data_IF_324125349565
#
_entry.id   IF_324125349565
#
_cell.length_a   1.000
_cell.length_b   1.000
_cell.length_c   1.000
_cell.angle_alpha   90.00
_cell.angle_beta   90.00
_cell.angle_gamma   90.00
#
_symmetry.space_group_name_H-M   'P 1'
#
loop_
_entity.id
_entity.type
_entity.pdbx_description
1 polymer ?
#
# COMPACT_ATOMS: atom_id res chain seq x y z
N UNK A 1 -2.94 39.85 -4.19
CA UNK A 1 -3.32 38.43 -4.37
C UNK A 1 -3.08 37.77 -2.96
N UNK A 2 -4.30 37.52 -2.21
CA UNK A 2 -4.00 36.79 -0.98
C UNK A 2 -4.13 35.21 -2.12
N UNK A 3 -3.06 34.86 -1.36
CA UNK A 3 -2.69 32.86 -2.04
C UNK A 3 -4.02 32.16 -0.94
N UNK A 4 -4.61 31.39 -1.37
CA UNK A 4 -6.12 30.74 -0.70
C UNK A 4 -4.79 30.25 0.36
N UNK A 5 -5.70 29.84 1.47
CA UNK A 5 -4.91 28.93 2.57
C UNK A 5 -6.07 27.74 2.46
N UNK A 6 -5.26 26.27 2.56
CA UNK A 6 -5.94 24.85 2.71
C UNK A 6 -6.96 25.14 4.10
N UNK A 7 -8.14 25.64 3.56
CA UNK A 7 -8.77 25.28 4.84
C UNK A 7 -9.43 23.68 5.71
N UNK A 8 -10.00 23.98 6.55
CA UNK A 8 -9.99 22.38 7.27
C UNK A 8 -10.68 21.41 6.94
N UNK A 9 -12.27 21.69 5.37
CA UNK A 9 -12.86 21.14 4.66
C UNK A 9 -11.77 20.19 4.06
N UNK A 10 -11.08 21.15 3.03
CA UNK A 10 -10.07 20.54 2.47
C UNK A 10 -8.74 19.23 2.79
N UNK A 11 -7.97 19.92 3.68
CA UNK A 11 -7.68 18.89 4.38
C UNK A 11 -8.05 17.93 4.68
N UNK A 12 -9.59 17.85 5.82
CA UNK A 12 -10.32 16.87 6.06
C UNK A 12 -10.38 15.63 4.41
N UNK A 13 -10.95 16.59 3.55
CA UNK A 13 -11.01 15.92 2.00
C UNK A 13 -9.64 15.01 1.48
N UNK A 14 -8.39 15.62 2.06
CA UNK A 14 -7.41 15.09 1.57
C UNK A 14 -7.21 13.99 2.02
N UNK A 15 -7.02 14.12 3.44
CA UNK A 15 -6.71 13.25 4.76
C UNK A 15 -7.60 11.79 4.54
N UNK A 16 -8.93 12.08 3.99
CA UNK A 16 -10.15 10.73 3.90
C UNK A 16 -9.71 10.14 3.24
N UNK A 17 -8.86 11.09 1.82
CA UNK A 17 -8.53 10.40 0.54
C UNK A 17 -7.53 9.25 0.52
N UNK A 18 -6.52 9.84 1.73
CA UNK A 18 -5.20 9.58 1.50
C UNK A 18 -5.42 8.46 2.48
N UNK A 19 -6.18 8.15 3.38
CA UNK A 19 -6.38 6.35 4.33
C UNK A 19 -7.05 5.59 3.48
N UNK A 20 -8.17 6.04 2.78
CA UNK A 20 -8.40 4.88 1.64
C UNK A 20 -7.50 4.13 0.63
N UNK A 21 -6.47 4.24 0.44
CA UNK A 21 -5.28 3.74 0.10
C UNK A 21 -4.96 2.32 1.07
N UNK A 22 -4.85 1.65 0.11
CA UNK A 22 -4.15 0.13 0.73
C UNK A 22 -3.15 -0.04 1.52
N UNK A 23 -2.91 -0.96 2.35
CA UNK A 23 -1.69 -1.12 3.26
C UNK A 23 -1.74 -2.55 3.56
N UNK A 24 -0.39 -3.38 3.45
CA UNK A 24 0.01 -4.65 3.94
C UNK A 24 -0.87 -4.48 5.10
N UNK A 25 -1.78 -5.83 5.06
CA UNK A 25 -2.60 -5.75 6.42
C UNK A 25 -3.55 -5.01 7.21
N UNK A 26 -4.02 -3.75 6.21
CA UNK A 26 -4.28 -2.84 6.43
C UNK A 26 -3.78 -1.95 7.98
N UNK A 27 -2.64 -2.26 8.17
CA UNK A 27 -1.99 -1.42 8.73
C UNK A 27 -2.18 0.12 8.91
N UNK A 28 -1.91 0.64 8.06
CA UNK A 28 -2.19 2.52 7.57
C UNK A 28 -1.34 2.80 8.43
N UNK A 29 -0.36 2.25 7.53
CA UNK A 29 1.37 2.65 8.41
C UNK A 29 1.81 4.26 8.28
N UNK A 30 1.11 5.24 8.50
CA UNK A 30 1.29 6.73 7.86
C UNK A 30 0.74 7.39 8.88
N UNK A 31 1.30 8.85 9.43
CA UNK A 31 1.11 9.85 10.09
C UNK A 31 1.25 11.00 9.52
N UNK A 32 -0.29 11.82 9.65
CA UNK A 32 0.24 12.88 8.70
C UNK A 32 -0.21 14.37 9.48
N UNK A 33 1.10 15.40 9.25
CA UNK A 33 1.02 16.32 9.74
C UNK A 33 0.76 18.02 8.82
N UNK A 34 0.42 19.05 9.28
CA UNK A 34 0.35 20.22 7.67
C UNK A 34 0.64 21.11 8.33
N UNK A 35 1.98 21.51 7.60
CA UNK A 35 2.51 23.09 7.90
C UNK A 35 1.83 24.01 7.10
N UNK A 36 1.21 25.06 7.93
CA UNK A 36 0.14 25.81 7.25
C UNK A 36 1.06 27.08 6.65
N UNK A 37 2.29 27.18 6.89
CA UNK A 37 2.68 28.21 6.11
C UNK A 37 3.78 28.23 5.21
N UNK A 38 3.82 27.23 4.73
CA UNK A 38 4.38 26.09 2.88
C UNK A 38 3.19 25.53 2.67
N UNK A 39 1.94 25.61 3.33
CA UNK A 39 0.23 24.47 2.86
C UNK A 39 1.57 23.15 2.49
N UNK A 40 2.39 22.86 3.44
CA UNK A 40 2.79 21.11 2.64
C UNK A 40 2.32 20.29 3.74
N UNK A 41 2.04 18.81 3.41
CA UNK A 41 1.52 17.73 4.00
C UNK A 41 2.40 16.89 3.96
N UNK A 42 3.23 16.74 5.52
CA UNK A 42 4.37 15.76 5.71
C UNK A 42 3.12 14.48 6.18
N UNK A 43 4.21 13.34 5.32
CA UNK A 43 3.69 12.00 5.46
C UNK A 43 4.43 11.33 6.24
N UNK A 44 4.59 11.22 7.35
CA UNK A 44 5.07 10.21 8.25
C UNK A 44 5.62 8.44 8.24
N UNK A 45 6.30 7.74 8.37
CA UNK A 45 6.18 6.62 8.72
C UNK A 45 5.77 6.10 10.35
N UNK A 46 4.67 5.28 10.40
CA UNK A 46 4.12 4.96 11.41
C UNK A 46 4.33 3.79 12.41
N UNK A 47 4.82 3.56 13.73
CA UNK A 47 5.78 2.72 14.07
C UNK A 47 5.00 1.20 13.95
N UNK A 48 3.54 0.98 13.71
CA UNK A 48 2.78 -0.21 13.04
C UNK A 48 3.75 -0.91 12.11
N UNK A 49 4.45 -2.17 12.40
CA UNK A 49 5.35 -2.88 11.81
C UNK A 49 4.97 -4.05 11.46
N UNK A 50 5.68 -5.10 10.74
CA UNK A 50 5.11 -6.16 10.65
C UNK A 50 6.99 -7.03 10.55
N UNK A 51 7.27 -7.41 11.65
CA UNK A 51 9.16 -7.41 11.59
C UNK A 51 8.95 -8.80 10.96
N UNK A 52 8.03 -9.85 10.56
CA UNK A 52 8.14 -10.99 10.06
C UNK A 52 8.09 -10.75 8.63
N UNK A 53 7.04 -10.06 8.38
CA UNK A 53 6.27 -10.03 7.06
C UNK A 53 6.74 -9.60 6.45
N UNK A 54 7.59 -8.02 6.67
CA UNK A 54 7.97 -6.77 5.89
C UNK A 54 9.10 -6.44 6.80
N UNK A 55 10.05 -6.95 6.96
CA UNK A 55 11.44 -6.89 8.24
C UNK A 55 12.03 -5.83 7.76
N UNK A 56 11.97 -5.34 6.41
CA UNK A 56 12.70 -3.83 5.56
C UNK A 56 12.01 -3.32 5.46
N UNK A 57 10.73 -3.17 5.97
CA UNK A 57 9.66 -2.27 5.45
C UNK A 57 9.59 -1.58 4.44
N UNK A 58 9.74 -2.36 3.24
CA UNK A 58 9.15 -2.50 1.77
C UNK A 58 7.91 -1.94 1.69
N UNK A 59 6.77 -3.07 2.41
CA UNK A 59 5.43 -2.92 1.92
C UNK A 59 4.88 -1.91 3.02
N UNK A 60 5.59 -1.45 3.86
CA UNK A 60 5.09 0.28 4.49
C UNK A 60 5.04 1.11 3.54
N UNK A 61 6.40 1.15 2.36
CA UNK A 61 6.60 2.38 1.70
C UNK A 61 6.01 2.35 0.90
N UNK A 62 5.73 1.03 0.16
CA UNK A 62 4.76 0.61 -0.74
C UNK A 62 3.29 1.40 -0.53
N UNK A 63 3.05 0.95 0.77
CA UNK A 63 1.63 1.59 1.47
C UNK A 63 1.92 3.11 2.05
N UNK A 64 2.70 3.83 1.79
CA UNK A 64 2.65 5.09 2.05
C UNK A 64 2.70 5.93 0.49
N UNK A 65 3.48 5.14 0.06
CA UNK A 65 3.52 5.50 -1.68
C UNK A 65 2.17 5.95 -2.15
N UNK A 66 1.00 4.57 -1.81
CA UNK A 66 -0.32 4.55 -2.13
C UNK A 66 -0.94 5.48 -1.80
N UNK A 67 -0.48 6.07 -0.23
CA UNK A 67 -1.63 7.42 0.66
C UNK A 67 -0.95 8.39 -0.21
N UNK A 68 0.29 8.45 -0.45
CA UNK A 68 0.79 9.77 -1.34
C UNK A 68 0.13 10.40 -2.21
N UNK A 69 -0.17 9.03 -3.33
CA UNK A 69 -0.96 9.02 -4.57
C UNK A 69 -2.29 9.45 -4.49
N UNK A 70 -3.03 8.66 -3.39
CA UNK A 70 -4.58 9.27 -3.12
C UNK A 70 -4.41 11.30 -2.56
N UNK A 71 -3.36 11.16 -1.89
CA UNK A 71 -3.59 12.98 -1.43
C UNK A 71 -3.26 13.49 -3.13
N UNK A 72 -2.39 13.48 -4.08
CA UNK A 72 -2.09 13.85 -4.85
C UNK A 72 -3.70 14.35 -5.56
N UNK A 73 -4.43 12.68 -5.95
CA UNK A 73 -5.52 12.81 -6.72
C UNK A 73 -6.38 13.61 -5.90
N UNK A 74 -6.81 13.67 -4.90
CA UNK A 74 -7.57 14.48 -3.77
C UNK A 74 -7.01 15.90 -4.16
N UNK A 75 -5.91 16.49 -4.04
CA UNK A 75 -5.28 18.09 -4.32
C UNK A 75 -5.73 18.06 -5.77
N UNK A 76 -5.77 17.64 -6.66
CA UNK A 76 -5.83 18.08 -8.26
C UNK A 76 -7.33 18.04 -8.55
N UNK A 77 -8.27 17.26 -7.98
CA UNK A 77 -9.82 17.40 -8.06
C UNK A 77 -10.25 18.49 -6.94
N UNK A 78 -9.43 18.94 -6.31
CA UNK A 78 -10.03 20.45 -5.30
C UNK A 78 -9.15 21.72 -5.99
N UNK A 79 -9.09 21.43 -7.18
CA UNK A 79 -7.71 21.99 -7.51
C UNK A 79 -7.04 23.13 -6.94
N UNK A 80 -5.92 22.52 -6.69
CA UNK A 80 -4.43 22.17 -6.29
C UNK A 80 -3.73 21.57 -7.06
N UNK A 81 -2.58 21.73 -7.05
CA UNK A 81 -1.29 21.03 -8.07
C UNK A 81 -0.32 20.68 -7.07
N UNK A 82 -0.76 19.60 -6.71
CA UNK A 82 0.67 19.11 -5.90
C UNK A 82 1.72 18.73 -6.13
N UNK A 83 2.85 19.60 -5.39
CA UNK A 83 4.49 18.66 -5.53
C UNK A 83 4.76 18.16 -4.33
N UNK A 84 5.01 16.68 -5.26
CA UNK A 84 5.87 15.74 -4.16
C UNK A 84 7.24 15.83 -3.98
N UNK A 85 7.77 15.87 -2.93
CA UNK A 85 9.13 15.15 -2.83
C UNK A 85 8.94 14.40 -1.79
N UNK A 86 9.74 13.24 -2.15
CA UNK A 86 10.00 12.10 -1.39
C UNK A 86 11.04 12.28 -0.61
N UNK A 87 11.59 11.23 0.77
CA UNK A 87 12.29 11.45 1.64
C UNK A 87 13.28 12.62 1.61
N UNK A 88 12.46 13.70 2.00
CA UNK A 88 13.25 15.54 1.91
C UNK A 88 13.93 15.28 2.35
N UNK A 89 14.07 14.48 3.85
CA UNK A 89 15.10 15.40 4.71
C UNK A 89 15.60 14.08 5.32
N UNK A 90 17.69 13.83 4.53
CA UNK A 90 18.44 12.98 5.08
C UNK A 90 18.46 12.41 6.59
N UNK A 91 18.07 13.44 7.26
CA UNK A 91 18.64 13.39 8.84
C UNK A 91 17.25 12.53 9.34
N UNK A 92 16.13 13.17 8.51
CA UNK A 92 15.14 12.71 9.37
C UNK A 92 14.27 11.40 8.41
N UNK A 93 14.75 10.15 8.56
CA UNK A 93 14.14 9.21 7.52
C UNK A 93 13.03 8.81 7.97
N UNK A 94 12.08 9.10 8.96
CA UNK A 94 11.33 8.65 9.05
C UNK A 94 10.08 10.11 8.40
N UNK A 95 10.34 10.88 7.80
CA UNK A 95 9.59 11.67 7.19
C UNK A 95 9.67 11.16 5.20
N UNK A 96 8.66 10.42 5.33
CA UNK A 96 8.68 9.64 3.68
C UNK A 96 8.56 10.16 2.47
N UNK A 97 7.35 11.32 2.35
CA UNK A 97 7.46 12.46 1.71
C UNK A 97 6.50 13.74 2.30
N UNK A 98 7.22 14.87 1.56
CA UNK A 98 6.08 16.12 1.34
C UNK A 98 5.58 16.35 -0.03
N UNK A 99 4.29 16.81 0.71
CA UNK A 99 3.28 17.11 -0.92
C UNK A 99 2.94 18.74 -0.40
N UNK A 100 3.05 19.53 -1.23
CA UNK A 100 3.21 21.07 -1.00
C UNK A 100 2.16 21.15 -1.85
N UNK A 101 1.50 22.24 -1.40
CA UNK A 101 -0.31 22.56 -2.51
C UNK A 101 -0.09 23.79 -3.13
N UNK A 102 0.15 24.06 -4.33
CA UNK A 102 0.37 25.50 -5.16
C UNK A 102 -1.26 25.21 -5.51
N UNK A 103 -1.56 26.78 -6.26
CA UNK A 103 -2.97 26.93 -7.01
C UNK A 103 -2.70 26.27 -8.35
N UNK A 104 -3.07 25.59 -8.91
CA UNK A 104 -3.44 25.11 -10.46
C UNK A 104 -3.58 26.47 -11.40
N UNK A 105 -3.16 26.03 -12.44
CA UNK A 105 -3.21 26.95 -13.47
C UNK A 105 -4.70 26.80 -14.42
N UNK A 106 -5.33 27.80 -14.36
CA UNK A 106 -6.35 27.53 -15.46
C UNK A 106 -6.67 26.61 -16.31
N UNK A 107 -5.58 26.23 -17.50
CA UNK A 107 -5.37 25.17 -18.50
C UNK A 107 -4.75 23.97 -18.31
N UNK A 108 -4.32 23.67 -16.84
CA UNK A 108 -3.76 22.54 -16.45
C UNK A 108 -4.82 21.45 -16.41
N UNK A 109 -3.93 20.81 -17.84
CA UNK A 109 -4.93 19.18 -17.68
C UNK A 109 -4.70 17.89 -16.30
N UNK A 110 -5.50 17.86 -15.74
CA UNK A 110 -5.25 17.10 -14.61
C UNK A 110 -4.36 15.59 -14.77
N UNK A 111 -3.29 15.18 -14.77
CA UNK A 111 -3.20 13.51 -14.97
C UNK A 111 -3.76 13.03 -14.36
N UNK A 112 -5.07 13.13 -13.37
CA UNK A 112 -4.89 12.63 -12.26
C UNK A 112 -6.81 12.35 -13.05
N UNK A 113 -7.66 13.26 -14.26
CA UNK A 113 -8.64 12.91 -14.47
C UNK A 113 -9.50 11.72 -14.21
N UNK A 114 -10.77 10.90 -13.34
CA UNK A 114 -11.09 10.22 -13.40
C UNK A 114 -10.77 9.24 -12.45
N UNK A 115 -9.94 10.00 -11.66
CA UNK A 115 -9.19 9.23 -10.14
C UNK A 115 -9.95 9.41 -9.80
N UNK A 116 -10.14 10.52 -8.67
CA UNK A 116 -10.88 10.91 -7.37
C UNK A 116 -12.31 9.94 -7.26
N UNK A 117 -13.25 9.37 -8.08
CA UNK A 117 -14.30 8.40 -7.63
C UNK A 117 -13.89 7.29 -7.43
N UNK A 118 -12.68 6.70 -8.26
CA UNK A 118 -11.73 5.50 -8.15
C UNK A 118 -11.48 5.16 -6.72
N UNK A 119 -11.13 6.52 -5.80
CA UNK A 119 -10.35 6.21 -4.31
C UNK A 119 -11.14 5.56 -3.55
N UNK A 120 -12.53 6.45 -3.44
CA UNK A 120 -13.79 5.42 -2.39
C UNK A 120 -14.40 4.42 -2.98
N UNK A 121 -14.07 4.31 -4.20
CA UNK A 121 -14.25 2.67 -4.83
C UNK A 121 -13.58 1.76 -4.40
N UNK A 122 -12.61 1.81 -4.87
CA UNK A 122 -11.00 0.94 -4.67
C UNK A 122 -11.21 0.16 -3.75
N UNK A 123 -11.49 -1.36 -3.74
CA UNK A 123 -11.50 -2.65 -2.44
C UNK A 123 -10.66 -3.74 -3.05
N UNK A 124 -10.12 -4.69 -2.67
CA UNK A 124 -8.99 -5.76 -2.39
C UNK A 124 -10.12 -6.59 -2.28
N UNK A 125 -10.53 -7.40 -3.46
CA UNK A 125 -11.14 -8.25 -3.82
C UNK A 125 -10.52 -9.66 -3.50
N UNK A 126 -10.86 -10.26 -2.66
CA UNK A 126 -10.00 -11.85 -2.24
C UNK A 126 -11.19 -13.21 -2.80
N UNK A 127 -12.06 -12.59 -3.67
CA UNK A 127 -13.38 -13.80 -4.08
C UNK A 127 -12.81 -14.46 -5.24
N UNK A 128 -13.24 -15.65 -5.58
CA UNK A 128 -13.45 -15.50 -7.23
C UNK A 128 -13.54 -14.95 -8.21
N UNK A 129 -12.84 -15.39 -9.19
CA UNK A 129 -13.26 -13.86 -10.13
C UNK A 129 -14.16 -15.09 -11.67
N UNK A 130 -14.60 -14.46 -12.42
CA UNK A 130 -15.10 -14.91 -13.94
C UNK A 130 -14.63 -15.75 -14.27
N UNK A 131 -13.04 -15.19 -14.38
CA UNK A 131 -12.73 -15.74 -15.93
C UNK A 131 -12.19 -15.35 -17.33
N UNK A 132 -12.86 -14.48 -16.89
CA UNK A 132 -12.97 -13.35 -18.09
C UNK A 132 -11.61 -12.74 -18.78
N UNK A 133 -11.14 -12.30 -19.69
CA UNK A 133 -10.15 -11.71 -20.23
C UNK A 133 -10.65 -10.31 -20.06
N UNK A 134 -9.60 -8.92 -19.15
CA UNK A 134 -10.13 -7.82 -18.96
C UNK A 134 -9.52 -7.31 -20.25
N UNK A 135 -10.02 -6.54 -21.31
CA UNK A 135 -9.46 -5.90 -22.34
C UNK A 135 -8.68 -5.53 -22.68
N UNK A 136 -7.46 -5.70 -23.47
CA UNK A 136 -6.31 -5.05 -24.03
C UNK A 136 -6.21 -3.77 -23.26
N UNK A 137 -7.16 -3.00 -23.75
CA UNK A 137 -6.82 -1.71 -23.56
C UNK A 137 -6.58 -1.09 -22.40
N UNK A 138 -7.24 -1.93 -21.62
CA UNK A 138 -7.70 -1.81 -20.04
C UNK A 138 -6.33 -1.84 -19.02
N UNK A 139 -5.70 -3.05 -19.82
CA UNK A 139 -4.62 -3.86 -19.14
C UNK A 139 -3.29 -2.75 -19.69
N UNK A 140 -3.45 -2.32 -21.14
CA UNK A 140 -2.10 -0.93 -21.33
C UNK A 140 -2.57 0.50 -20.57
N UNK A 141 -3.98 0.58 -19.90
CA UNK A 141 -3.97 1.70 -19.26
C UNK A 141 -3.75 1.57 -17.92
N UNK A 142 -3.58 0.33 -17.08
CA UNK A 142 -2.90 -0.36 -16.19
C UNK A 142 -1.57 0.02 -16.19
N UNK A 143 -0.80 -0.86 -17.50
CA UNK A 143 0.84 -0.82 -17.44
C UNK A 143 0.72 1.07 -17.50
N UNK A 144 0.49 1.69 -18.64
CA UNK A 144 0.59 3.28 -18.74
C UNK A 144 0.42 4.15 -17.28
N UNK A 145 -0.37 3.78 -16.42
CA UNK A 145 -0.70 4.31 -15.18
C UNK A 145 0.92 3.64 -14.19
N UNK A 146 1.47 2.36 -14.44
CA UNK A 146 2.70 2.57 -13.68
C UNK A 146 3.68 2.71 -13.91
N UNK A 147 3.85 2.71 -14.86
CA UNK A 147 4.76 3.79 -16.11
C UNK A 147 5.33 5.05 -15.67
N UNK A 148 4.10 6.07 -15.50
CA UNK A 148 3.70 7.66 -15.55
C UNK A 148 4.47 7.66 -13.81
N UNK A 149 4.31 6.76 -12.72
CA UNK A 149 4.69 6.92 -11.97
C UNK A 149 6.12 7.01 -11.29
N UNK A 150 6.99 6.45 -12.76
CA UNK A 150 8.27 5.44 -12.79
C UNK A 150 8.31 3.90 -12.48
N UNK A 151 7.36 2.77 -12.34
CA UNK A 151 7.49 1.47 -12.31
C UNK A 151 6.84 1.22 -13.37
N UNK A 152 7.03 -0.19 -13.21
CA UNK A 152 6.70 -1.33 -14.53
C UNK A 152 5.51 -2.14 -14.14
N UNK A 153 4.31 -2.26 -14.88
CA UNK A 153 3.51 -3.41 -14.64
C UNK A 153 3.32 -4.38 -15.20
N UNK A 154 3.75 -5.34 -15.48
CA UNK A 154 3.91 -6.68 -16.31
C UNK A 154 3.25 -7.74 -16.16
N UNK A 155 2.57 -7.91 -17.35
CA UNK A 155 1.67 -9.08 -17.24
C UNK A 155 2.31 -10.15 -18.38
N UNK A 156 2.62 -11.29 -17.49
CA UNK A 156 2.85 -12.36 -18.32
C UNK A 156 1.86 -13.12 -19.17
N UNK A 157 2.82 -14.34 -19.66
CA UNK A 157 2.11 -15.01 -20.75
C UNK A 157 1.29 -15.97 -19.37
N UNK A 158 0.63 -16.98 -20.11
CA UNK A 158 0.49 -18.29 -19.56
C UNK A 158 0.75 -19.33 -18.63
N UNK A 159 2.36 -19.50 -18.90
CA UNK A 159 3.51 -20.08 -18.34
C UNK A 159 3.77 -19.06 -16.78
N UNK A 160 4.21 -18.06 -17.42
CA UNK A 160 4.84 -17.17 -16.76
C UNK A 160 3.70 -16.54 -15.38
N UNK A 161 2.77 -16.63 -15.76
CA UNK A 161 1.61 -16.79 -14.26
C UNK A 161 1.96 -17.61 -13.53
N UNK A 162 1.94 -19.24 -13.93
CA UNK A 162 1.75 -20.34 -13.11
C UNK A 162 2.71 -20.16 -12.58
N UNK A 163 4.00 -19.80 -13.03
CA UNK A 163 5.35 -19.75 -12.21
C UNK A 163 5.60 -18.70 -11.09
N UNK A 164 4.92 -17.55 -11.50
CA UNK A 164 4.54 -16.74 -10.36
C UNK A 164 3.69 -16.63 -9.59
N UNK A 165 2.16 -17.37 -9.83
CA UNK A 165 1.52 -18.65 -8.80
C UNK A 165 2.31 -19.21 -7.96
N UNK A 166 3.37 -20.55 -9.03
CA UNK A 166 3.77 -21.18 -8.29
C UNK A 166 4.88 -20.55 -6.58
N UNK A 167 5.57 -19.48 -7.09
CA UNK A 167 6.46 -19.02 -5.99
C UNK A 167 5.63 -18.50 -5.09
N UNK A 168 4.18 -17.69 -5.40
CA UNK A 168 3.36 -17.32 -4.26
C UNK A 168 3.34 -18.39 -3.16
N UNK A 169 3.02 -19.60 -4.15
CA UNK A 169 1.95 -20.79 -2.89
C UNK A 169 3.46 -21.42 -2.15
N UNK A 170 4.38 -21.81 -2.56
CA UNK A 170 5.66 -22.19 -1.89
C UNK A 170 5.81 -20.90 -0.74
N UNK A 171 5.56 -19.50 -1.00
CA UNK A 171 5.83 -18.39 -0.14
C UNK A 171 4.71 -19.01 1.00
N UNK A 172 3.33 -19.16 0.65
CA UNK A 172 2.62 -18.91 1.85
C UNK A 172 3.06 -20.47 2.64
N UNK A 173 3.15 -21.80 1.87
CA UNK A 173 3.45 -22.45 2.12
C UNK A 173 4.89 -22.63 3.77
N UNK A 174 5.84 -22.10 3.48
CA UNK A 174 6.72 -21.79 4.01
C UNK A 174 5.98 -20.68 5.34
N UNK A 175 4.89 -20.06 5.20
CA UNK A 175 4.50 -18.64 5.83
C UNK A 175 3.57 -19.56 7.22
N UNK A 176 3.05 -20.63 6.39
CA UNK A 176 1.78 -21.64 7.32
C UNK A 176 2.72 -22.59 7.88
N UNK A 177 4.30 -23.14 7.31
CA UNK A 177 4.76 -23.90 8.43
C UNK A 177 5.38 -22.86 9.25
N UNK A 178 5.65 -21.92 9.49
CA UNK A 178 6.09 -21.17 10.66
C UNK A 178 5.30 -20.25 11.22
N UNK A 179 5.16 -20.84 12.98
CA UNK A 179 4.25 -20.60 13.76
C UNK A 179 3.85 -19.07 14.03
N UNK A 180 5.74 -18.56 14.11
CA UNK A 180 5.78 -17.24 14.67
C UNK A 180 4.84 -16.32 13.07
N UNK A 181 5.41 -16.25 11.98
CA UNK A 181 4.61 -16.05 10.86
C UNK A 181 3.06 -16.38 10.96
N UNK A 182 2.74 -16.72 11.49
CA UNK A 182 1.24 -17.27 11.38
C UNK A 182 0.44 -16.37 12.71
N UNK A 183 1.24 -16.49 13.58
CA UNK A 183 0.86 -15.67 14.63
C UNK A 183 0.87 -14.10 14.64
N UNK A 184 1.61 -13.48 13.83
CA UNK A 184 1.99 -12.18 13.47
C UNK A 184 0.83 -12.37 12.47
N UNK A 185 0.93 -12.47 11.75
CA UNK A 185 -0.49 -12.33 10.13
C UNK A 185 -1.70 -12.72 11.21
N UNK A 186 -2.23 -13.83 12.56
CA UNK A 186 -3.38 -13.27 12.78
C UNK A 186 -3.32 -12.49 13.89
N UNK A 187 -2.72 -11.31 14.43
CA UNK A 187 -2.67 -10.52 15.17
C UNK A 187 -3.01 -9.31 14.47
N UNK A 188 -3.35 -9.48 13.29
CA UNK A 188 -4.20 -8.34 12.46
C UNK A 188 -5.22 -8.93 11.73
N UNK A 189 -5.96 -9.99 12.61
CA UNK A 189 -7.28 -10.29 12.19
C UNK A 189 -8.35 -9.45 13.30
N UNK A 190 -9.09 -8.74 12.79
CA UNK A 190 -10.50 -8.24 13.51
C UNK A 190 -11.31 -9.22 13.55
N UNK A 191 -11.73 -9.81 14.91
CA UNK A 191 -13.02 -10.35 15.22
C UNK A 191 -14.02 -9.69 15.23
N UNK A 192 -15.65 -10.11 15.15
CA UNK A 192 -16.58 -9.11 15.00
C UNK A 192 -16.76 -8.33 16.36
N UNK A 193 -17.03 -8.68 17.40
CA UNK A 193 -16.74 -8.09 18.29
C UNK A 193 -15.82 -6.90 18.67
N UNK A 194 -14.42 -6.88 17.91
CA UNK A 194 -13.57 -6.22 17.62
C UNK A 194 -13.78 -5.16 17.15
N UNK A 195 -13.39 -3.69 17.60
CA UNK A 195 -14.03 -2.19 16.05
C UNK A 195 -12.83 -1.89 16.39
N UNK A 196 -11.57 -2.48 16.18
CA UNK A 196 -10.37 -1.54 15.52
C UNK A 196 -10.40 -0.66 14.34
N UNK A 197 -9.56 0.32 14.63
CA UNK A 197 -9.25 1.11 13.12
C UNK A 197 -8.36 0.48 12.03
N UNK A 198 -7.78 -0.56 12.42
CA UNK A 198 -6.85 -1.24 11.62
C UNK A 198 -7.05 -2.44 11.84
N UNK A 199 -5.80 -3.42 10.60
CA UNK A 199 -6.06 -4.83 10.48
C UNK A 199 -7.32 -5.13 9.49
N UNK A 200 -7.76 -6.56 9.31
CA UNK A 200 -8.77 -7.34 8.52
C UNK A 200 -9.35 -8.06 9.15
N UNK A 201 -10.95 -7.21 8.96
CA UNK A 201 -11.95 -8.10 9.75
C UNK A 201 -12.21 -9.13 9.22
N UNK A 202 -12.89 -10.22 9.84
CA UNK A 202 -13.09 -11.58 9.18
C UNK A 202 -14.07 -11.85 8.11
N UNK A 203 -15.01 -11.01 8.03
CA UNK A 203 -15.77 -10.70 6.73
C UNK A 203 -15.01 -10.16 5.97
N UNK A 204 -13.94 -9.66 5.85
CA UNK A 204 -13.01 -9.18 4.76
C UNK A 204 -11.45 -10.37 4.02
N UNK A 205 -11.79 -11.30 4.96
CA UNK A 205 -10.83 -12.36 4.61
C UNK A 205 -11.73 -13.57 3.28
N UNK A 206 -11.21 -13.89 2.21
CA UNK A 206 -11.20 -14.50 1.33
C UNK A 206 -11.15 -16.40 1.43
N UNK A 207 -11.88 -17.03 0.75
CA UNK A 207 -11.99 -18.66 0.62
C UNK A 207 -10.91 -18.95 0.24
N UNK A 208 -10.50 -20.11 0.46
CA UNK A 208 -9.35 -20.39 -0.30
C UNK A 208 -9.80 -21.28 -1.95
N UNK A 209 -9.13 -21.31 -2.86
CA UNK A 209 -9.47 -22.07 -4.04
C UNK A 209 -9.52 -23.85 -3.76
N UNK A 210 -10.70 -24.18 -4.02
CA UNK A 210 -10.80 -25.57 -4.31
C UNK A 210 -9.89 -26.73 -4.61
N UNK A 211 -8.94 -26.17 -5.83
CA UNK A 211 -8.24 -26.30 -6.73
C UNK A 211 -7.04 -26.46 -6.92
N UNK A 212 -6.52 -25.56 -5.11
CA UNK A 212 -5.03 -24.84 -5.14
C UNK A 212 -4.56 -24.17 -6.17
N UNK A 213 -4.90 -23.89 -7.18
CA UNK A 213 -4.30 -23.18 -7.93
C UNK A 213 -3.93 -21.30 -7.60
N UNK A 214 -4.96 -20.77 -7.22
CA UNK A 214 -4.88 -19.48 -6.45
C UNK A 214 -4.28 -19.23 -4.94
N UNK A 215 -3.17 -19.00 -4.56
CA UNK A 215 -2.28 -18.88 -3.27
C UNK A 215 -2.69 -17.37 -2.69
N UNK A 216 -4.15 -17.85 -2.28
CA UNK A 216 -4.89 -16.79 -1.34
C UNK A 216 -3.89 -17.14 -0.06
N UNK A 217 -3.59 -15.70 0.00
CA UNK A 217 -3.17 -16.14 2.16
C UNK A 217 -4.09 -16.31 3.01
N UNK A 218 -3.57 -16.95 3.86
CA UNK A 218 -4.40 -17.44 4.91
C UNK A 218 -4.36 -16.91 6.07
N UNK A 219 -5.02 -15.84 6.80
CA UNK A 219 -4.87 -15.21 7.57
C UNK A 219 -5.01 -16.13 8.88
N UNK A 220 -5.78 -16.94 9.02
CA UNK A 220 -6.04 -17.70 10.18
C UNK A 220 -5.39 -18.58 10.49
N UNK A 221 -4.50 -18.91 10.05
CA UNK A 221 -3.71 -20.09 10.30
C UNK A 221 -4.57 -21.48 11.03
N UNK A 222 -4.12 -22.88 11.28
CA UNK A 222 -4.97 -23.47 11.63
C UNK A 222 -6.29 -23.95 12.56
N UNK A 223 -6.75 -22.31 12.91
CA UNK A 223 -7.80 -22.55 13.17
C UNK A 223 -9.26 -22.74 13.18
N UNK A 224 -10.03 -23.69 13.01
CA UNK A 224 -10.81 -24.17 12.07
C UNK A 224 -12.57 -23.42 11.87
N UNK A 225 -12.15 -22.50 12.55
CA UNK A 225 -14.03 -21.76 12.79
C UNK A 225 -13.64 -20.66 12.66
N UNK A 226 -12.65 -19.89 11.60
CA UNK A 226 -12.59 -18.64 11.57
C UNK A 226 -12.64 -18.85 10.13
N UNK A 227 -12.56 -19.51 9.19
CA UNK A 227 -12.27 -20.04 8.03
C UNK A 227 -13.59 -19.82 6.98
N UNK A 228 -13.64 -18.42 6.06
CA UNK A 228 -15.04 -19.39 4.96
C UNK A 228 -14.68 -20.38 4.22
N UNK A 229 -15.80 -21.46 3.74
CA UNK A 229 -15.71 -22.07 2.98
C UNK A 229 -14.81 -22.43 1.63
N UNK A 230 -14.44 -23.36 1.13
CA UNK A 230 -13.13 -22.99 0.10
C UNK A 230 -14.29 -22.80 -1.30
N UNK A 231 -14.03 -21.74 -1.95
CA UNK A 231 -14.49 -21.72 -3.56
C UNK A 231 -13.65 -22.00 -5.00
N UNK A 232 -14.76 -22.62 -5.72
CA UNK A 232 -13.75 -22.62 -6.74
C UNK A 232 -12.89 -21.07 -7.58
N UNK A 233 -12.54 -20.90 -7.73
CA UNK A 233 -11.08 -20.00 -8.31
C UNK A 233 -10.96 -20.16 -9.96
N UNK A 234 -10.79 -19.02 -10.85
CA UNK A 234 -11.00 -18.90 -12.02
C UNK A 234 -9.63 -19.71 -12.65
N UNK A 235 -9.61 -20.41 -13.60
CA UNK A 235 -8.81 -21.32 -14.15
C UNK A 235 -7.77 -20.63 -14.54
N UNK A 236 -7.63 -19.70 -15.40
CA UNK A 236 -6.62 -18.65 -15.99
C UNK A 236 -6.76 -17.48 -15.14
N UNK A 237 -6.21 -16.99 -14.21
CA UNK A 237 -6.03 -15.84 -13.57
C UNK A 237 -5.25 -14.80 -14.46
N UNK A 238 -5.84 -13.44 -14.35
CA UNK A 238 -4.37 -12.71 -15.26
C UNK A 238 -4.15 -12.11 -13.74
N UNK A 239 -2.49 -11.89 -13.76
CA UNK A 239 -1.26 -10.84 -12.72
C UNK A 239 -0.38 -10.49 -13.53
N UNK A 240 -0.22 -9.38 -12.88
CA UNK A 240 0.84 -8.44 -12.96
C UNK A 240 1.48 -8.38 -11.92
N UNK A 241 2.92 -8.58 -12.61
CA UNK A 241 4.42 -8.14 -11.87
C UNK A 241 4.47 -6.71 -11.48
N UNK A 242 4.18 -6.28 -10.85
CA UNK A 242 5.11 -4.83 -10.09
C UNK A 242 6.25 -4.94 -9.74
N UNK A 243 7.27 -3.81 -10.31
CA UNK A 243 8.66 -3.94 -9.77
C UNK A 243 9.55 -2.47 -10.49
N UNK A 244 10.34 -2.52 -9.99
CA UNK A 244 11.39 -1.12 -10.50
C UNK A 244 12.52 -1.51 -10.64
N UNK A 245 13.38 -0.48 -11.47
CA UNK A 245 15.13 -1.07 -11.13
C UNK A 245 15.83 -0.95 -10.58
N UNK A 246 15.60 -0.23 -9.66
CA UNK A 246 16.57 -0.31 -8.60
C UNK A 246 15.40 -0.53 -6.98
N UNK A 247 16.40 -1.06 -5.81
CA UNK A 247 15.44 -1.05 -4.30
C UNK A 247 15.94 -0.82 -3.27
N UNK A 248 15.99 0.93 -3.60
CA UNK A 248 16.24 2.14 -2.65
C UNK A 248 15.07 2.34 -1.91
N UNK A 249 14.55 2.83 -0.84
CA UNK A 249 13.24 3.18 0.01
C UNK A 249 12.70 4.26 -1.17
N UNK A 250 13.30 4.98 -1.79
CA UNK A 250 12.49 6.37 -3.06
C UNK A 250 11.71 5.13 -3.55
N UNK A 251 12.32 3.99 -4.19
CA UNK A 251 11.36 3.44 -5.58
C UNK A 251 10.70 2.65 -4.74
N UNK A 252 10.59 2.11 -3.60
CA UNK A 252 9.29 1.60 -3.15
C UNK A 252 8.34 2.78 -2.86
N UNK A 253 8.45 3.73 -2.32
CA UNK A 253 7.48 4.88 -2.54
C UNK A 253 7.01 5.48 -3.81
N UNK A 254 8.04 5.08 -4.69
CA UNK A 254 7.51 5.21 -6.47
C UNK A 254 6.52 4.09 -6.62
N UNK A 255 6.72 2.75 -6.40
CA UNK A 255 6.21 1.64 -6.64
C UNK A 255 5.17 1.71 -6.13
N UNK A 256 4.92 1.96 -4.79
CA UNK A 256 3.27 2.67 -3.86
C UNK A 256 2.87 3.99 -4.91
N UNK A 257 2.68 4.61 -5.38
CA UNK A 257 1.92 5.05 -6.00
C UNK A 257 1.80 4.58 -7.51
N UNK A 258 2.77 3.88 -8.09
CA UNK A 258 2.15 3.58 -9.31
C UNK A 258 1.60 2.21 -9.16
N UNK A 259 1.34 1.59 -7.94
CA UNK A 259 0.21 0.64 -7.39
C UNK A 259 -0.73 1.31 -7.32
N UNK A 260 -1.17 2.15 -6.53
CA UNK A 260 -2.23 2.87 -6.41
C UNK A 260 -2.65 3.57 -7.41
N UNK A 261 -1.98 3.93 -8.36
CA UNK A 261 -2.71 4.79 -10.00
C UNK A 261 -2.97 3.68 -10.72
N UNK A 262 -2.78 2.33 -10.58
CA UNK A 262 -2.91 1.22 -11.58
C UNK A 262 -4.49 0.53 -11.26
N UNK A 263 -4.08 0.64 -9.32
CA UNK A 263 -5.47 -0.13 -9.00
C UNK A 263 -6.60 0.76 -8.87
N UNK A 264 -6.44 1.76 -9.05
CA UNK A 264 -7.72 3.05 -9.46
C UNK A 264 -8.44 2.86 -10.75
N UNK A 265 -7.15 2.62 -11.74
CA UNK A 265 -7.38 2.75 -13.26
C UNK A 265 -8.45 1.57 -13.72
N UNK A 266 -8.04 0.61 -12.71
CA UNK A 266 -8.49 -0.95 -13.29
C UNK A 266 -9.98 -0.05 -12.13
N UNK A 267 -10.66 -0.05 -11.38
CA UNK A 267 -11.46 0.37 -10.84
C UNK A 267 -12.55 1.44 -11.46
N UNK A 268 -11.71 2.49 -12.23
CA UNK A 268 -12.38 2.95 -12.98
C UNK A 268 -13.33 2.35 -14.26
N UNK A 269 -12.45 1.12 -14.82
CA UNK A 269 -12.76 0.13 -15.45
C UNK A 269 -14.12 -0.98 -15.03
N UNK A 270 -13.83 -0.82 -14.06
CA UNK A 270 -14.75 -1.86 -12.81
C UNK A 270 -13.92 -2.97 -12.98
N UNK A 271 -12.68 -3.04 -12.97
CA UNK A 271 -12.01 -4.42 -12.91
C UNK A 271 -11.67 -4.39 -11.30
N UNK A 272 -12.19 -5.50 -10.81
CA UNK A 272 -11.42 -6.47 -9.16
C UNK A 272 -10.14 -6.24 -9.23
N UNK A 273 -9.22 -6.12 -8.50
CA UNK A 273 -7.59 -6.35 -7.75
C UNK A 273 -8.07 -7.01 -6.20
N UNK A 274 -6.80 -7.96 -6.77
CA UNK A 274 -6.16 -8.73 -5.17
C UNK A 274 -4.77 -8.74 -5.26
N UNK A 275 -3.98 -8.40 -3.95
CA UNK A 275 -2.45 -8.29 -3.89
C UNK A 275 -2.09 -9.42 -3.26
N UNK A 276 -0.82 -10.07 -3.53
CA UNK A 276 -0.13 -11.23 -3.97
C UNK A 276 1.01 -10.91 -3.16
N UNK A 277 1.41 -10.46 -1.73
CA UNK A 277 2.84 -10.57 -1.12
C UNK A 277 3.84 -11.32 -0.93
N UNK A 278 3.15 -12.51 -0.70
CA UNK A 278 3.77 -13.19 0.02
C UNK A 278 5.16 -14.13 -0.55
N UNK A 279 5.55 -14.27 -2.00
CA UNK A 279 6.74 -14.25 -2.10
C UNK A 279 7.73 -12.86 -2.37
N UNK A 280 7.28 -11.97 -2.00
CA UNK A 280 8.46 -10.79 -1.72
C UNK A 280 8.65 -11.03 0.11
N UNK A 281 8.28 -11.93 0.95
CA UNK A 281 8.62 -11.73 1.99
C UNK A 281 9.80 -12.58 2.34
N UNK A 282 10.08 -13.36 1.30
CA UNK A 282 11.32 -14.46 0.66
C UNK A 282 12.22 -13.89 0.14
N UNK A 283 13.67 -13.81 0.77
CA UNK A 283 14.44 -13.02 -0.20
C UNK A 283 14.53 -14.07 -1.78
N UNK A 284 15.06 -15.55 -1.31
CA UNK A 284 15.11 -16.58 -2.57
C UNK A 284 14.09 -16.31 -3.69
N UNK A 285 12.72 -16.12 -3.16
CA UNK A 285 11.85 -16.25 -3.75
C UNK A 285 11.42 -15.43 -4.72
N UNK A 286 11.21 -14.30 -3.95
CA UNK A 286 11.65 -12.62 -4.85
C UNK A 286 12.62 -12.27 -5.60
N UNK A 287 14.17 -13.06 -5.53
CA UNK A 287 14.82 -13.03 -6.30
C UNK A 287 14.37 -13.81 -7.55
N UNK A 288 14.26 -14.75 -7.19
CA UNK A 288 13.42 -16.02 -7.99
C UNK A 288 12.25 -15.19 -9.01
N UNK A 289 11.72 -14.23 -8.66
CA UNK A 289 10.58 -13.60 -9.67
C UNK A 289 11.01 -12.91 -10.56
N UNK A 290 12.10 -12.14 -9.98
CA UNK A 290 12.77 -11.26 -10.83
C UNK A 290 13.70 -11.82 -12.12
N UNK A 291 14.45 -13.10 -11.98
CA UNK A 291 14.46 -13.49 -12.80
C UNK A 291 13.71 -14.12 -14.37
N UNK A 292 14.54 -14.28 -15.63
CA UNK A 292 15.63 -13.49 -15.71
C UNK A 292 16.33 -12.21 -16.30
N UNK A 293 15.79 -11.22 -15.29
CA UNK A 293 15.92 -9.61 -15.88
C UNK A 293 16.69 -9.24 -14.59
N UNK A 294 18.04 -8.60 -15.08
CA UNK A 294 19.13 -8.35 -14.35
C UNK A 294 18.50 -7.11 -13.18
N UNK A 295 17.70 -6.23 -14.17
CA UNK A 295 17.01 -4.92 -13.33
C UNK A 295 15.70 -4.70 -12.60
N UNK A 296 15.06 -6.15 -12.78
CA UNK A 296 14.07 -6.20 -12.27
C UNK A 296 13.47 -6.37 -10.42
N UNK A 297 13.64 -5.32 -9.74
CA UNK A 297 13.30 -5.86 -8.33
C UNK A 297 11.70 -5.71 -8.08
N UNK A 298 11.27 -6.68 -7.90
CA UNK A 298 9.69 -7.05 -7.42
C UNK A 298 9.20 -6.28 -6.35
N UNK A 299 7.88 -5.79 -6.38
CA UNK A 299 7.56 -5.55 -4.82
C UNK A 299 6.40 -6.10 -4.83
N UNK A 300 4.87 -6.92 -5.77
CA UNK A 300 4.60 -6.97 -5.59
C UNK A 300 3.53 -7.43 -7.08
N UNK A 301 2.46 -8.59 -6.54
CA UNK A 301 1.69 -9.36 -7.83
C UNK A 301 0.56 -9.07 -8.14
N UNK A 302 -0.28 -8.41 -8.58
CA UNK A 302 -1.49 -8.03 -8.16
C UNK A 302 -2.99 -8.71 -9.33
N UNK A 303 -3.26 -10.03 -9.09
CA UNK A 303 -4.11 -10.32 -9.51
C UNK A 303 -4.81 -9.74 -10.15
N UNK A 304 -6.19 -9.07 -11.35
CA UNK A 304 -6.82 -8.59 -11.51
C UNK A 304 -8.08 -9.35 -12.38
N UNK A 305 -9.45 -8.94 -12.61
CA UNK A 305 -10.51 -9.40 -13.42
C UNK A 305 -11.71 -9.31 -13.01
N UNK A 306 -12.91 -9.70 -13.27
CA UNK A 306 -14.04 -9.38 -12.83
C UNK A 306 -14.79 -10.34 -12.12
N UNK A 307 -15.55 -9.81 -10.93
CA UNK A 307 -16.13 -10.47 -10.07
C UNK A 307 -16.67 -9.63 -8.59
N UNK A 308 -17.18 -9.98 -7.76
CA UNK A 308 -17.57 -9.32 -6.54
C UNK A 308 -16.38 -9.10 -5.85
N UNK A 309 -16.90 -7.55 -5.09
CA UNK A 309 -15.99 -6.17 -4.69
C UNK A 309 -14.93 -6.84 -3.22
N UNK A 310 -15.80 -7.60 -2.75
CA UNK A 310 -15.54 -8.38 -1.27
C UNK A 310 -15.47 -7.57 -0.15
N UNK A 311 -15.28 -7.84 0.82
CA UNK A 311 -15.20 -6.90 1.85
C UNK A 311 -14.65 -6.06 2.02
N UNK A 312 -14.88 -4.89 3.25
CA UNK A 312 -14.27 -3.57 2.89
C UNK A 312 -13.71 -3.50 4.95
N UNK A 313 -12.78 -2.71 4.31
CA UNK A 313 -11.64 -2.90 6.08
C UNK A 313 -11.95 -1.35 6.24
N UNK A 314 -11.58 -1.51 7.70
CA UNK A 314 -11.88 -0.37 8.61
C UNK A 314 -10.50 1.09 7.98
N UNK A 315 -11.01 2.23 8.30
CA UNK A 315 -9.82 3.21 8.02
C UNK A 315 -9.73 3.95 9.25
N UNK A 316 -8.94 4.29 9.52
CA UNK A 316 -8.85 5.21 10.84
C UNK A 316 -8.82 6.40 10.81
N UNK A 317 -9.59 7.03 11.63
CA UNK A 317 -9.64 8.26 11.42
C UNK A 317 -8.40 9.28 11.50
N UNK A 318 -8.32 10.35 10.36
CA UNK A 318 -6.78 11.04 10.71
C UNK A 318 -7.42 11.60 12.07
N UNK A 319 -5.86 12.10 13.05
CA UNK A 319 -5.67 12.85 13.72
C UNK A 319 -4.86 13.81 13.23
N UNK A 320 -4.58 14.49 13.17
CA UNK A 320 -3.23 15.71 12.35
C UNK A 320 -1.76 15.69 13.58
N UNK A 321 -0.91 14.96 13.80
CA UNK A 321 -0.22 15.03 14.46
C UNK A 321 0.76 16.73 14.35
N UNK A 322 0.74 17.71 15.07
CA UNK A 322 1.47 19.27 15.33
C UNK A 322 3.00 18.56 14.51
N UNK A 323 3.08 19.37 14.04
CA UNK A 323 4.89 19.67 13.20
C UNK A 323 6.08 19.47 14.63
N UNK A 324 5.91 20.15 15.37
CA UNK A 324 6.40 20.17 16.69
C UNK A 324 6.35 18.81 17.87
N UNK A 325 6.77 18.13 17.88
CA UNK A 325 7.46 17.34 18.82
C UNK A 325 8.75 16.66 18.17
N UNK A 326 10.25 18.17 18.51
CA UNK A 326 11.47 17.47 18.76
C UNK A 326 11.54 16.59 19.93
N UNK A 327 11.99 15.07 19.85
CA UNK A 327 12.07 14.61 21.09
C UNK A 327 13.56 15.38 22.45
N UNK A 328 12.53 16.02 22.97
CA UNK A 328 13.44 16.26 23.94
C UNK A 328 14.86 16.04 24.40
N UNK A 329 15.57 16.58 24.24
CA UNK A 329 16.60 15.40 24.73
C UNK A 329 16.97 15.34 26.48
N UNK A 330 16.99 14.69 26.73
CA UNK A 330 17.85 13.97 28.28
C UNK A 330 19.02 15.47 28.32
N UNK A 331 18.67 16.00 28.78
CA UNK A 331 20.10 16.78 29.59
C UNK A 331 20.66 16.56 30.70
N UNK A 332 21.29 14.94 30.26
CA UNK A 332 22.45 14.77 32.00
C UNK A 332 22.92 15.74 32.38
N UNK A 333 22.81 16.69 33.19
CA UNK A 333 23.37 17.15 33.61
C UNK A 333 24.92 16.54 34.27
N UNK A 334 26.10 16.62 34.60
CA UNK A 334 27.19 16.06 34.90
C UNK A 334 27.77 16.54 36.33
N UNK A 335 27.26 16.06 37.76
CA UNK A 335 27.32 16.26 39.18
C UNK A 335 28.86 16.70 39.23
N UNK A 336 29.15 17.67 39.17
CA UNK A 336 30.73 18.65 40.11
C UNK A 336 30.80 18.15 41.30
N UNK A 337 32.16 17.47 41.57
CA UNK A 337 32.61 16.93 42.98
C UNK A 337 32.67 17.86 43.69
N UNK A 338 32.10 17.76 44.88
CA UNK A 338 32.19 18.26 46.56
C UNK A 338 32.91 17.58 47.44
N UNK A 339 34.04 18.42 48.15
CA UNK A 339 34.46 17.77 49.26
C UNK A 339 36.11 18.21 48.67
N UNK A 340 36.58 18.76 49.63
CA UNK A 340 36.24 19.38 51.29
C UNK A 340 37.03 19.67 52.38
N UNK A 341 38.00 20.61 52.59
CA UNK A 341 39.56 20.41 53.01
C UNK A 341 38.88 20.29 54.30
N UNK A 342 39.64 19.24 55.10
CA UNK A 342 40.10 18.92 56.84
C UNK A 342 41.35 18.11 56.86
#
# INVERSE_FOLDING_TARGET
>A
MRTPAVDATTLESLLYSAVAAPSIHNTQPWRFGMDADTRSIHVRADSRSLPLTDPRQRAQHLSVGAAVFNLRVAAAHLGWDPLVTLLPDPRDPGLLATVRLFVAAPDAQPSYAGLYDAVARRHTSRMPFTGRPVPEHIVLEMVKAARIEGAHLEVPDFAGTRRLLSLTAQAEARNAADPARTAETRAWVNTPDMRLPHGIPLTSLGPRDTAGRMPMRDFTGPLPGLRPPALRFERHAQVALLWTPHDRREDWLRAGQAMERALLVATRFGVRTSMLHQAMEWPDLRATMAAPRLRCRPHLLIRFGYGPEGGRTPRAATRLTPTDETPAGTDETPAGPTGGTG
#
